data_IF_979820420779
#
_entry.id   IF_979820420779
#
_cell.length_a   1.000
_cell.length_b   1.000
_cell.length_c   1.000
_cell.angle_alpha   90.00
_cell.angle_beta   90.00
_cell.angle_gamma   90.00
#
_symmetry.space_group_name_H-M   'P 1'
#
loop_
_entity.id
_entity.type
_entity.pdbx_description
1 polymer ?
#
# COMPACT_ATOMS: atom_id res chain seq x y z
N UNK A 1 26.12 17.84 72.48
CA UNK A 1 24.57 17.73 73.26
C UNK A 1 24.15 18.42 74.05
N UNK A 2 25.01 19.08 74.73
CA UNK A 2 24.89 19.77 75.99
C UNK A 2 25.14 21.62 76.16
N UNK A 3 25.37 22.04 75.19
CA UNK A 3 25.07 23.29 75.08
C UNK A 3 24.67 24.29 74.49
N UNK A 4 23.27 23.13 73.70
CA UNK A 4 22.34 24.08 72.73
C UNK A 4 21.30 24.49 73.85
N UNK A 5 21.06 23.44 74.94
CA UNK A 5 19.69 23.72 75.93
C UNK A 5 19.90 24.91 76.80
N UNK A 6 21.35 25.10 76.97
CA UNK A 6 21.67 26.43 78.04
C UNK A 6 21.53 27.57 77.01
N UNK A 7 21.80 27.61 76.26
CA UNK A 7 21.65 28.89 75.23
C UNK A 7 19.92 29.51 75.03
N UNK A 8 18.68 28.35 74.56
CA UNK A 8 17.62 28.18 74.82
C UNK A 8 16.96 29.01 75.59
N UNK A 9 17.33 28.27 76.94
CA UNK A 9 16.83 29.09 78.57
C UNK A 9 16.94 30.19 78.43
N UNK A 10 18.12 30.88 78.06
CA UNK A 10 18.48 32.31 78.64
C UNK A 10 18.02 33.30 77.64
N UNK A 11 17.97 32.50 76.10
CA UNK A 11 16.80 33.70 75.79
C UNK A 11 15.49 33.64 75.92
N UNK A 12 14.80 32.40 76.87
CA UNK A 12 13.20 32.63 77.47
C UNK A 12 13.44 33.34 78.44
N UNK A 13 14.47 33.37 79.32
CA UNK A 13 13.90 34.03 80.68
C UNK A 13 14.43 36.20 79.73
N UNK A 14 15.48 36.10 78.95
CA UNK A 14 15.22 37.68 78.82
C UNK A 14 13.67 38.30 77.50
N UNK A 15 12.84 37.32 77.28
CA UNK A 15 12.19 37.90 77.15
C UNK A 15 10.59 37.82 77.48
N UNK A 16 10.97 37.09 78.85
CA UNK A 16 9.88 37.47 80.06
C UNK A 16 9.93 38.96 81.32
N UNK A 17 10.99 39.35 80.39
CA UNK A 17 11.91 40.86 81.56
C UNK A 17 11.47 42.00 80.82
N UNK A 18 10.92 41.59 79.44
CA UNK A 18 10.29 43.28 78.35
C UNK A 18 8.95 43.12 78.02
N UNK A 19 8.10 42.68 78.68
CA UNK A 19 6.43 43.23 79.16
C UNK A 19 5.49 42.91 77.71
N UNK A 20 6.03 42.45 76.41
CA UNK A 20 5.63 41.70 74.93
C UNK A 20 5.21 40.36 75.86
N UNK A 21 3.96 40.33 76.31
CA UNK A 21 2.80 39.46 76.50
C UNK A 21 2.22 38.99 75.22
N UNK A 22 2.42 39.42 74.74
CA UNK A 22 1.43 39.37 72.94
C UNK A 22 1.94 38.64 72.10
N UNK A 23 3.44 38.59 72.34
CA UNK A 23 4.26 38.17 71.01
C UNK A 23 3.77 36.35 71.25
N UNK A 24 3.82 35.99 72.27
CA UNK A 24 3.97 34.73 72.74
C UNK A 24 2.70 34.01 72.42
N UNK A 25 1.34 34.66 72.56
CA UNK A 25 0.04 34.46 72.58
C UNK A 25 0.69 34.35 70.85
N UNK A 26 0.45 35.20 70.10
CA UNK A 26 0.60 34.98 68.55
C UNK A 26 1.53 33.59 67.94
N UNK A 27 2.82 33.53 68.28
CA UNK A 27 3.67 32.29 68.35
C UNK A 27 3.19 31.30 68.51
N UNK A 28 2.69 30.49 69.51
CA UNK A 28 1.73 30.01 70.08
C UNK A 28 0.13 29.37 69.48
N UNK A 29 -0.16 30.42 68.92
CA UNK A 29 -1.19 30.29 67.84
C UNK A 29 -1.13 30.20 65.89
N UNK A 30 0.49 30.57 65.89
CA UNK A 30 0.88 30.14 64.71
C UNK A 30 0.98 28.54 64.45
N UNK A 31 1.34 28.11 66.01
CA UNK A 31 2.11 26.61 65.92
C UNK A 31 0.61 25.34 66.23
N UNK A 32 -0.34 26.38 66.66
CA UNK A 32 -1.47 25.16 66.51
C UNK A 32 -2.40 25.37 65.19
N UNK A 33 -2.14 26.01 64.72
CA UNK A 33 -3.03 25.96 63.28
C UNK A 33 -2.24 24.36 62.91
N UNK A 34 -3.49 23.96 62.24
CA UNK A 34 -3.85 22.20 61.60
C UNK A 34 -2.92 22.74 60.43
N UNK A 35 -1.62 21.91 60.90
CA UNK A 35 -0.83 21.53 59.49
C UNK A 35 -1.62 20.82 58.64
N UNK A 36 -2.46 20.90 58.20
CA UNK A 36 -3.42 20.63 56.28
C UNK A 36 -2.76 20.98 55.60
N UNK A 37 -1.07 20.87 55.10
CA UNK A 37 -0.76 20.51 53.81
C UNK A 37 -1.55 19.93 52.75
N UNK A 38 -2.27 20.39 51.92
CA UNK A 38 -3.18 19.43 51.10
C UNK A 38 -2.09 18.29 51.11
N UNK A 39 -2.52 17.09 51.16
CA UNK A 39 -1.87 15.90 50.86
C UNK A 39 -2.22 15.87 49.30
N UNK A 40 -1.20 16.11 48.91
CA UNK A 40 -0.51 15.38 47.41
C UNK A 40 -1.17 14.50 47.17
N UNK A 41 -2.48 14.37 46.11
CA UNK A 41 -2.82 12.87 45.75
C UNK A 41 -1.76 12.86 44.85
N UNK A 42 -1.12 11.95 45.54
CA UNK A 42 -0.10 10.66 45.03
C UNK A 42 -0.88 9.46 43.54
N UNK A 43 -1.26 10.33 42.98
CA UNK A 43 -1.54 9.63 41.74
C UNK A 43 -0.60 8.70 41.51
N UNK A 44 -0.64 7.83 42.89
CA UNK A 44 0.53 6.56 42.47
C UNK A 44 -0.66 5.50 41.37
N UNK A 45 -0.34 5.08 40.38
CA UNK A 45 -1.48 4.36 39.51
C UNK A 45 -1.26 2.86 40.55
N UNK A 46 -1.93 2.46 41.04
CA UNK A 46 -1.77 1.12 42.40
C UNK A 46 -1.66 0.47 40.77
N UNK A 47 -1.23 -0.29 40.45
CA UNK A 47 -1.16 -1.66 39.58
C UNK A 47 -1.66 -2.90 40.06
N UNK A 48 -1.85 -3.15 41.64
CA UNK A 48 -2.74 -4.30 42.13
C UNK A 48 -4.23 -4.03 42.21
N UNK A 49 -4.39 -2.03 42.00
CA UNK A 49 -6.34 -2.34 41.62
C UNK A 49 -6.39 -2.02 40.39
N UNK A 50 -5.56 -2.13 39.28
CA UNK A 50 -5.58 -2.42 37.95
C UNK A 50 -5.84 -4.08 38.03
N UNK A 51 -5.01 -4.63 38.17
CA UNK A 51 -4.72 -6.10 38.19
C UNK A 51 -6.27 -6.52 38.75
N UNK A 52 -6.63 -6.31 39.88
CA UNK A 52 -7.93 -7.07 40.49
C UNK A 52 -9.53 -6.44 39.94
N UNK A 53 -9.35 -5.48 39.13
CA UNK A 53 -10.06 -5.30 38.14
C UNK A 53 -10.24 -5.63 37.24
N UNK A 54 -9.14 -6.44 35.68
CA UNK A 54 -8.79 -6.98 35.41
C UNK A 54 -9.81 -8.51 35.93
N UNK A 55 -9.11 -8.85 36.80
CA UNK A 55 -9.46 -10.73 37.26
C UNK A 55 -11.00 -10.33 37.53
N UNK A 56 -11.92 -9.29 37.87
CA UNK A 56 -13.02 -9.54 38.80
C UNK A 56 -14.25 -9.35 37.35
N UNK A 57 -13.04 -8.69 36.16
CA UNK A 57 -13.89 -8.56 34.98
C UNK A 57 -13.30 -9.54 34.30
N UNK A 58 -12.61 -10.56 34.30
CA UNK A 58 -12.59 -11.50 33.25
C UNK A 58 -13.47 -12.68 32.39
N UNK A 59 -14.60 -12.58 32.89
CA UNK A 59 -15.44 -13.34 31.97
C UNK A 59 -16.30 -12.28 31.14
N UNK A 60 -16.08 -10.86 31.38
CA UNK A 60 -16.79 -9.99 30.55
C UNK A 60 -15.24 -9.65 29.04
N UNK A 61 -14.27 -9.84 29.64
CA UNK A 61 -13.24 -9.78 28.89
C UNK A 61 -13.19 -11.29 27.95
N UNK A 62 -13.33 -12.30 28.56
CA UNK A 62 -13.10 -13.56 27.46
C UNK A 62 -14.38 -13.85 26.79
N UNK A 63 -15.95 -13.07 27.20
CA UNK A 63 -17.20 -13.16 26.22
C UNK A 63 -16.72 -12.37 25.43
N UNK A 64 -15.86 -11.09 24.97
CA UNK A 64 -16.29 -10.00 24.36
C UNK A 64 -15.33 -10.22 23.17
N UNK A 65 -13.83 -10.79 23.56
CA UNK A 65 -12.38 -11.17 23.18
C UNK A 65 -13.04 -13.01 21.97
N UNK A 66 -13.98 -13.70 22.72
CA UNK A 66 -14.32 -14.74 22.00
C UNK A 66 -15.62 -14.68 21.14
N UNK A 67 -16.60 -13.36 21.29
CA UNK A 67 -17.12 -13.06 20.10
C UNK A 67 -16.39 -12.17 18.96
N UNK A 68 -15.74 -11.50 19.40
CA UNK A 68 -14.59 -10.79 18.28
C UNK A 68 -13.84 -12.20 17.43
N UNK A 69 -13.03 -12.67 17.97
CA UNK A 69 -12.80 -13.78 17.30
C UNK A 69 -13.27 -14.50 16.46
N UNK A 70 -14.56 -15.27 17.55
CA UNK A 70 -15.71 -16.19 15.97
C UNK A 70 -16.32 -15.13 15.00
N UNK A 71 -16.23 -14.01 15.35
CA UNK A 71 -16.99 -13.15 13.91
C UNK A 71 -15.52 -13.23 13.37
N UNK A 72 -14.42 -12.81 13.41
CA UNK A 72 -12.91 -12.61 12.73
C UNK A 72 -12.97 -13.85 12.15
N UNK A 73 -13.26 -15.19 12.28
CA UNK A 73 -13.01 -16.45 11.73
C UNK A 73 -14.09 -16.70 10.47
N UNK A 74 -15.49 -16.35 11.33
CA UNK A 74 -16.37 -16.60 10.42
C UNK A 74 -16.43 -15.56 9.26
N UNK A 75 -16.10 -14.39 9.18
CA UNK A 75 -15.60 -13.15 8.15
C UNK A 75 -14.64 -13.87 7.37
N UNK A 76 -13.26 -14.34 7.91
CA UNK A 76 -12.10 -14.80 7.04
C UNK A 76 -12.78 -16.26 6.01
N UNK A 77 -13.73 -16.89 6.83
CA UNK A 77 -14.34 -18.05 6.37
C UNK A 77 -14.68 -18.34 5.04
N UNK A 78 -15.87 -16.81 5.30
CA UNK A 78 -17.19 -16.47 3.98
C UNK A 78 -16.27 -16.02 3.19
N UNK A 79 -15.44 -14.87 3.24
CA UNK A 79 -14.85 -14.00 2.71
C UNK A 79 -14.54 -14.85 1.26
N UNK A 80 -14.33 -13.89 -0.15
CA UNK A 80 -14.06 -14.84 -1.35
C UNK A 80 -12.33 -15.22 -1.24
N UNK A 81 -11.77 -16.13 -2.00
CA UNK A 81 -10.24 -16.25 -2.25
C UNK A 81 -10.06 -15.17 -3.47
N UNK A 82 -9.14 -14.93 -2.97
CA UNK A 82 -8.43 -14.08 -4.27
C UNK A 82 -7.20 -15.16 -4.53
N UNK A 83 -6.50 -15.35 -6.08
CA UNK A 83 -5.60 -15.86 -6.43
C UNK A 83 -4.74 -15.03 -7.26
N UNK A 84 -3.48 -14.72 -7.18
CA UNK A 84 -2.52 -14.13 -7.41
C UNK A 84 -1.49 -14.94 -8.97
N UNK A 85 -1.88 -14.38 -9.88
CA UNK A 85 -0.63 -14.34 -11.39
C UNK A 85 0.12 -13.95 -11.43
N UNK A 86 1.36 -13.97 -11.60
CA UNK A 86 2.27 -13.37 -11.95
C UNK A 86 3.24 -13.68 -13.60
N UNK A 87 2.99 -12.66 -14.28
CA UNK A 87 3.86 -12.88 -15.41
C UNK A 87 5.23 -11.72 -15.77
N UNK A 88 6.65 -12.21 -15.33
CA UNK A 88 7.73 -11.86 -15.81
C UNK A 88 8.14 -11.46 -17.49
N UNK A 89 8.18 -10.12 -17.59
CA UNK A 89 8.67 -10.04 -18.72
C UNK A 89 10.01 -9.00 -19.23
N UNK A 90 10.65 -9.00 -20.05
CA UNK A 90 12.07 -8.63 -20.18
C UNK A 90 11.36 -7.49 -21.59
N UNK A 91 11.83 -6.14 -21.39
CA UNK A 91 11.70 -5.24 -22.75
C UNK A 91 12.50 -6.34 -24.22
N UNK A 92 11.66 -6.20 -25.30
CA UNK A 92 11.72 -6.78 -26.34
C UNK A 92 13.23 -5.67 -26.78
N UNK A 93 14.25 -6.34 -26.95
CA UNK A 93 15.67 -5.78 -27.48
C UNK A 93 15.26 -5.18 -28.72
N UNK A 94 14.54 -4.01 -28.86
CA UNK A 94 14.74 -3.14 -30.01
C UNK A 94 16.00 -3.03 -30.58
N UNK A 95 17.00 -3.69 -31.33
CA UNK A 95 18.07 -3.87 -32.08
C UNK A 95 18.15 -2.79 -33.17
N UNK A 96 17.75 -1.93 -32.84
CA UNK A 96 17.68 -0.62 -34.03
C UNK A 96 18.09 0.82 -33.55
N UNK A 97 19.48 0.76 -32.72
CA UNK A 97 20.53 1.67 -32.94
C UNK A 97 21.11 1.80 -34.14
N UNK A 98 21.51 2.23 -34.88
CA UNK A 98 22.70 2.59 -35.96
C UNK A 98 23.81 2.84 -35.10
N UNK A 99 24.56 1.66 -35.72
CA UNK A 99 25.89 1.52 -34.65
C UNK A 99 26.53 3.14 -33.99
N UNK A 100 26.52 4.28 -34.88
CA UNK A 100 27.29 5.24 -33.97
C UNK A 100 26.31 5.98 -32.21
N UNK A 101 24.64 5.39 -32.34
CA UNK A 101 24.30 6.13 -31.39
C UNK A 101 24.66 5.01 -30.41
N UNK A 102 24.27 3.65 -30.34
CA UNK A 102 25.18 2.28 -29.55
C UNK A 102 26.33 2.54 -28.55
N UNK A 103 27.03 3.34 -29.23
CA UNK A 103 28.56 3.58 -28.95
C UNK A 103 28.36 5.09 -27.74
N UNK A 104 27.70 6.11 -28.35
CA UNK A 104 27.13 6.93 -26.90
C UNK A 104 26.40 6.70 -26.35
N UNK A 105 25.27 5.31 -26.07
CA UNK A 105 24.92 4.51 -25.00
C UNK A 105 25.53 4.20 -24.24
N UNK A 106 26.84 3.19 -24.93
CA UNK A 106 27.88 3.08 -23.40
C UNK A 106 28.44 3.92 -22.61
N UNK A 107 28.73 5.14 -23.38
CA UNK A 107 29.09 6.33 -22.38
C UNK A 107 28.46 7.23 -21.68
N UNK A 108 27.38 6.80 -21.94
CA UNK A 108 26.03 7.66 -20.94
C UNK A 108 25.17 6.38 -20.15
N UNK A 109 26.10 4.97 -19.96
CA UNK A 109 25.93 4.33 -18.94
C UNK A 109 27.19 4.19 -17.93
N UNK A 110 27.95 4.79 -17.99
CA UNK A 110 29.28 5.41 -17.55
C UNK A 110 29.05 6.16 -16.54
N UNK A 111 27.78 7.00 -17.30
CA UNK A 111 27.58 8.65 -16.75
C UNK A 111 26.50 7.98 -15.67
N UNK A 112 26.32 6.54 -15.50
CA UNK A 112 24.69 6.87 -14.77
C UNK A 112 23.37 6.84 -15.43
N UNK A 113 23.36 7.11 -16.62
CA UNK A 113 22.35 7.16 -17.55
C UNK A 113 21.54 5.93 -18.63
N UNK A 114 21.19 5.28 -17.43
CA UNK A 114 20.59 3.96 -18.21
C UNK A 114 19.44 4.56 -19.31
N UNK A 115 19.70 4.91 -20.81
CA UNK A 115 19.52 4.91 -22.12
C UNK A 115 18.69 3.43 -22.09
N UNK A 116 19.01 2.49 -21.86
CA UNK A 116 18.29 0.87 -21.91
C UNK A 116 16.76 1.10 -21.35
N UNK A 117 16.23 1.90 -20.89
CA UNK A 117 14.93 1.63 -20.32
C UNK A 117 13.88 3.17 -21.53
N UNK A 118 14.33 3.31 -22.47
CA UNK A 118 13.40 4.11 -23.92
C UNK A 118 12.75 3.63 -24.47
N UNK A 119 13.19 2.11 -24.76
CA UNK A 119 12.62 1.29 -25.60
C UNK A 119 10.88 0.34 -25.05
N UNK A 120 11.56 0.46 -23.94
CA UNK A 120 10.23 0.23 -22.90
C UNK A 120 8.98 0.72 -22.11
N UNK A 121 9.51 2.18 -22.44
CA UNK A 121 8.49 3.33 -22.23
C UNK A 121 7.03 3.04 -22.43
N UNK A 122 6.75 2.66 -23.98
CA UNK A 122 5.56 3.09 -24.92
C UNK A 122 4.93 1.85 -24.86
N UNK A 123 5.87 0.99 -24.69
CA UNK A 123 4.71 -0.68 -24.18
C UNK A 123 3.86 -0.15 -22.79
N UNK A 124 4.78 -0.28 -22.26
CA UNK A 124 4.49 0.21 -20.47
C UNK A 124 3.29 0.99 -20.62
N UNK A 125 3.53 2.42 -20.93
CA UNK A 125 2.57 2.91 -20.79
C UNK A 125 1.16 2.35 -21.54
N UNK A 126 1.15 2.06 -22.77
CA UNK A 126 0.31 0.75 -23.30
C UNK A 126 -0.47 0.36 -22.26
N UNK A 127 0.37 -0.73 -21.52
CA UNK A 127 -0.07 -1.87 -20.92
C UNK A 127 -0.33 -1.00 -19.83
N UNK A 128 -0.51 0.21 -19.23
CA UNK A 128 -1.07 0.94 -18.38
C UNK A 128 -2.55 1.77 -18.78
N UNK A 129 -2.78 1.74 -19.92
CA UNK A 129 -3.61 2.55 -20.68
C UNK A 129 -5.02 2.22 -19.96
N UNK A 130 -6.32 2.88 -20.05
CA UNK A 130 -7.46 3.00 -19.88
C UNK A 130 -8.39 2.09 -21.05
N UNK A 131 -7.53 2.52 -22.57
CA UNK A 131 -7.71 2.38 -23.81
C UNK A 131 -7.69 0.84 -24.07
N UNK A 132 -6.21 0.36 -23.55
CA UNK A 132 -5.77 -0.55 -23.75
C UNK A 132 -7.10 -1.75 -22.99
N UNK A 133 -7.20 -1.40 -21.69
CA UNK A 133 -7.91 -2.51 -20.68
C UNK A 133 -9.40 -2.63 -21.30
N UNK A 134 -10.08 -1.40 -22.41
CA UNK A 134 -11.24 -1.19 -22.88
C UNK A 134 -11.35 -2.45 -23.49
N UNK A 135 -10.05 -2.50 -24.98
CA UNK A 135 -10.48 -3.70 -25.41
C UNK A 135 -9.73 -4.92 -25.43
N UNK A 136 -9.23 -4.98 -23.69
CA UNK A 136 -8.84 -6.23 -23.21
C UNK A 136 -9.62 -6.75 -22.66
N UNK A 137 -10.84 -6.38 -22.10
CA UNK A 137 -12.43 -6.92 -21.69
C UNK A 137 -13.11 -7.11 -22.91
N UNK A 138 -13.68 -6.34 -23.68
CA UNK A 138 -14.50 -6.61 -24.63
C UNK A 138 -13.98 -7.58 -25.41
N UNK A 139 -12.33 -7.94 -25.74
CA UNK A 139 -11.90 -9.06 -26.41
C UNK A 139 -12.02 -10.84 -25.67
N UNK A 140 -11.55 -10.40 -24.26
CA UNK A 140 -11.78 -11.52 -23.02
C UNK A 140 -12.98 -11.89 -22.78
N UNK A 141 -14.10 -10.69 -23.04
CA UNK A 141 -15.57 -11.57 -22.88
C UNK A 141 -15.97 -11.30 -21.44
N UNK A 142 -15.20 -11.12 -20.31
CA UNK A 142 -15.06 -11.00 -18.73
C UNK A 142 -15.83 -10.09 -18.11
N UNK A 143 -16.26 -8.95 -19.16
CA UNK A 143 -17.40 -8.14 -18.50
C UNK A 143 -18.35 -8.71 -17.45
N UNK A 144 -18.80 -9.49 -17.86
CA UNK A 144 -20.42 -10.27 -17.05
C UNK A 144 -19.72 -10.52 -15.72
N UNK A 145 -18.65 -11.20 -15.78
CA UNK A 145 -18.07 -11.61 -14.14
C UNK A 145 -17.29 -10.35 -13.68
N UNK A 146 -17.20 -9.18 -14.18
CA UNK A 146 -16.28 -8.37 -13.36
C UNK A 146 -17.85 -7.16 -12.55
N UNK A 147 -18.55 -7.45 -13.61
CA UNK A 147 -19.84 -6.44 -12.82
C UNK A 147 -20.93 -7.47 -11.91
N UNK A 148 -20.69 -8.73 -12.01
CA UNK A 148 -21.93 -9.63 -11.19
C UNK A 148 -21.53 -8.35 -9.78
N UNK A 149 -20.58 -8.31 -9.18
CA UNK A 149 -20.83 -8.30 -7.81
C UNK A 149 -21.60 -6.40 -7.47
N UNK A 150 -21.35 -5.39 -9.15
CA UNK A 150 -21.78 -4.11 -8.85
C UNK A 150 -23.24 -4.28 -9.46
N UNK A 151 -23.60 -5.39 -10.22
CA UNK A 151 -25.00 -5.23 -10.56
C UNK A 151 -25.92 -5.70 -9.09
N UNK A 152 -25.29 -6.49 -8.60
CA UNK A 152 -26.05 -7.23 -7.17
C UNK A 152 -26.34 -5.98 -5.94
N UNK A 153 -25.30 -4.80 -6.35
CA UNK A 153 -25.14 -3.91 -5.10
C UNK A 153 -26.21 -2.49 -5.79
N UNK A 154 -25.84 -1.90 -6.87
CA UNK A 154 -26.66 -0.79 -7.32
C UNK A 154 -27.43 -0.52 -8.34
N UNK A 155 -28.10 -2.06 -8.45
CA UNK A 155 -28.95 -1.94 -9.33
C UNK A 155 -29.31 -0.84 -11.36
N UNK A 156 -28.04 -0.35 -11.06
CA UNK A 156 -27.94 0.59 -12.57
C UNK A 156 -27.07 -0.64 -13.36
N UNK A 157 -27.54 -0.05 -14.74
CA UNK A 157 -27.01 -0.89 -15.96
C UNK A 157 -25.59 -0.09 -15.95
N UNK A 158 -24.63 -1.25 -15.62
CA UNK A 158 -22.91 -1.17 -15.37
C UNK A 158 -22.93 -0.88 -16.98
N UNK A 159 -21.64 0.05 -17.07
CA UNK A 159 -20.68 0.48 -18.56
C UNK A 159 -19.69 -0.33 -18.52
N UNK A 160 -18.91 -0.05 -19.48
CA UNK A 160 -17.60 -0.66 -20.06
C UNK A 160 -16.42 -0.03 -19.18
N UNK A 161 -16.96 1.32 -18.68
CA UNK A 161 -16.12 2.11 -17.92
C UNK A 161 -16.24 1.72 -16.61
N UNK A 162 -17.08 1.13 -15.90
CA UNK A 162 -17.28 0.35 -14.87
C UNK A 162 -16.53 -0.87 -14.70
N UNK A 163 -16.43 -1.72 -15.52
CA UNK A 163 -15.35 -3.20 -15.84
C UNK A 163 -14.21 -2.30 -15.94
N UNK A 164 -13.67 -1.05 -16.50
CA UNK A 164 -11.89 -0.93 -16.38
C UNK A 164 -11.92 -0.63 -15.19
N UNK A 165 -12.52 -0.08 -14.67
CA UNK A 165 -12.34 0.41 -13.09
C UNK A 165 -12.30 -0.31 -12.03
N UNK A 166 -12.73 -1.33 -11.88
CA UNK A 166 -12.85 -2.70 -11.60
C UNK A 166 -11.57 -3.29 -11.92
N UNK A 167 -11.48 -3.60 -13.08
CA UNK A 167 -9.98 -4.61 -13.29
C UNK A 167 -8.57 -3.77 -13.20
N UNK A 168 -8.64 -2.19 -12.96
CA UNK A 168 -7.91 -1.31 -12.76
C UNK A 168 -7.02 -2.02 -11.30
N UNK A 169 -8.42 -2.35 -10.18
CA UNK A 169 -8.51 -3.22 -8.74
C UNK A 169 -7.57 -4.49 -8.59
N UNK A 170 -8.06 -5.39 -9.60
CA UNK A 170 -7.15 -6.76 -9.75
C UNK A 170 -6.18 -6.61 -10.89
N UNK A 171 -5.77 -5.72 -11.38
CA UNK A 171 -4.14 -5.82 -11.84
C UNK A 171 -3.19 -5.02 -11.37
N UNK A 172 -2.32 -5.61 -11.00
CA UNK A 172 -0.71 -4.49 -10.96
C UNK A 172 0.00 -4.29 -12.14
N UNK A 173 1.17 -3.93 -11.97
CA UNK A 173 2.41 -3.70 -13.16
C UNK A 173 3.13 -2.98 -12.25
N UNK A 174 4.33 -3.88 -12.35
CA UNK A 174 5.43 -3.60 -11.42
C UNK A 174 6.71 -3.09 -12.53
N UNK A 175 7.09 -2.22 -12.34
CA UNK A 175 8.48 -2.06 -13.30
C UNK A 175 9.61 -2.03 -12.31
N UNK A 176 10.59 -3.04 -12.76
CA UNK A 176 11.86 -2.69 -11.84
C UNK A 176 13.35 -1.98 -12.31
N UNK A 177 12.93 -0.73 -11.92
CA UNK A 177 14.05 0.25 -12.93
C UNK A 177 15.87 -0.40 -13.14
N UNK A 178 16.25 -1.60 -12.26
CA UNK A 178 17.54 -2.07 -11.88
C UNK A 178 17.46 -3.26 -12.86
N UNK A 179 16.28 -4.08 -13.16
CA UNK A 179 16.63 -4.99 -13.81
C UNK A 179 16.22 -5.06 -15.13
N UNK A 180 15.26 -4.00 -15.28
CA UNK A 180 14.56 -3.45 -16.09
C UNK A 180 12.80 -4.24 -16.80
N UNK A 181 13.02 -5.53 -15.94
CA UNK A 181 12.12 -6.36 -15.84
C UNK A 181 10.88 -5.55 -15.68
N UNK A 182 9.07 -6.22 -16.23
CA UNK A 182 7.93 -5.72 -15.92
C UNK A 182 7.45 -7.27 -15.19
N UNK A 183 7.00 -6.72 -14.07
CA UNK A 183 5.81 -8.04 -13.51
C UNK A 183 4.60 -7.38 -13.69
N UNK A 184 3.86 -8.30 -14.72
CA UNK A 184 2.27 -7.75 -14.59
C UNK A 184 1.65 -8.62 -13.82
N UNK A 185 0.53 -8.25 -12.88
CA UNK A 185 0.07 -9.62 -11.66
C UNK A 185 -1.53 -9.48 -11.89
N UNK A 186 -2.25 -10.10 -12.13
CA UNK A 186 -3.49 -10.12 -12.15
C UNK A 186 -4.03 -11.08 -11.35
N UNK A 187 -5.09 -10.58 -10.51
CA UNK A 187 -5.55 -10.60 -9.31
C UNK A 187 -7.19 -11.64 -9.65
N UNK A 188 -7.38 -12.87 -9.47
CA UNK A 188 -8.95 -13.45 -9.53
C UNK A 188 -9.45 -14.53 -9.03
N UNK A 189 -10.43 -14.64 -8.86
CA UNK A 189 -11.48 -15.83 -8.00
C UNK A 189 -10.74 -17.09 -8.18
N UNK A 190 -10.37 -17.29 -9.55
CA UNK A 190 -10.53 -18.69 -10.26
C UNK A 190 -8.76 -18.57 -10.20
N UNK A 191 -7.49 -19.61 -9.58
CA UNK A 191 -6.41 -19.48 -10.21
C UNK A 191 -6.30 -20.24 -11.67
N UNK A 192 -6.72 -20.71 -12.50
CA UNK A 192 -6.71 -21.02 -13.82
C UNK A 192 -7.39 -19.70 -14.47
N UNK A 193 -8.01 -18.79 -13.99
CA UNK A 193 -8.71 -17.47 -15.20
C UNK A 193 -7.47 -16.53 -14.58
N UNK A 194 -7.12 -16.46 -13.47
CA UNK A 194 -5.89 -15.31 -13.32
C UNK A 194 -4.74 -15.67 -14.04
N UNK A 195 -4.37 -16.85 -14.25
CA UNK A 195 -2.94 -16.73 -15.33
C UNK A 195 -3.19 -16.71 -16.52
N UNK A 196 -4.37 -17.25 -16.98
CA UNK A 196 -4.96 -16.86 -18.23
C UNK A 196 -5.39 -15.87 -18.81
N UNK A 197 -5.61 -14.77 -18.25
CA UNK A 197 -5.76 -13.56 -18.01
C UNK A 197 -4.79 -12.60 -18.04
N UNK A 198 -3.63 -12.78 -17.18
CA UNK A 198 -2.34 -12.25 -17.36
C UNK A 198 -1.60 -12.70 -18.81
N UNK A 199 -1.69 -13.77 -19.24
CA UNK A 199 -1.02 -14.18 -20.29
C UNK A 199 -1.70 -13.54 -21.75
N UNK A 200 -3.10 -14.00 -21.23
CA UNK A 200 -3.80 -13.00 -22.41
C UNK A 200 -3.56 -11.30 -22.54
N UNK A 201 -3.34 -10.92 -21.35
CA UNK A 201 -3.37 -9.76 -21.01
C UNK A 201 -1.89 -9.56 -22.55
N UNK A 202 -0.35 -10.08 -21.94
CA UNK A 202 0.69 -9.82 -22.81
C UNK A 202 0.53 -10.28 -23.70
N UNK A 203 -0.40 -11.29 -24.55
CA UNK A 203 -0.41 -11.07 -25.74
C UNK A 203 -1.06 -10.56 -27.33
N UNK A 204 -1.91 -9.53 -26.33
CA UNK A 204 -2.88 -8.87 -26.71
C UNK A 204 -1.95 -7.25 -27.15
N UNK A 205 -1.08 -7.31 -25.94
CA UNK A 205 -0.20 -5.88 -26.17
C UNK A 205 0.99 -6.40 -27.22
N UNK A 206 1.74 -7.66 -27.29
CA UNK A 206 2.21 -7.75 -28.04
C UNK A 206 1.72 -8.01 -29.76
N UNK A 207 0.68 -8.05 -29.71
CA UNK A 207 -0.12 -8.00 -31.03
C UNK A 207 -0.07 -7.22 -31.47
N UNK A 208 -1.12 -5.61 -30.06
CA UNK A 208 -1.34 -5.17 -31.06
C UNK A 208 -0.14 -3.84 -31.20
N UNK A 209 1.07 -4.15 -30.51
CA UNK A 209 1.75 -2.61 -31.18
C UNK A 209 2.70 -3.83 -32.15
N UNK A 210 3.28 -5.04 -32.47
CA UNK A 210 3.28 -5.71 -33.53
C UNK A 210 2.07 -4.93 -34.78
N UNK A 211 1.02 -5.32 -34.86
CA UNK A 211 0.30 -4.50 -35.81
C UNK A 211 0.36 -3.39 -36.34
N UNK A 212 0.35 -2.45 -34.92
CA UNK A 212 0.99 -0.91 -35.01
C UNK A 212 2.14 -0.62 -35.91
N UNK A 213 3.04 -1.40 -35.76
CA UNK A 213 4.31 -1.27 -36.34
C UNK A 213 4.55 -1.93 -37.75
N UNK A 214 3.49 -2.73 -37.88
CA UNK A 214 3.80 -3.02 -39.13
C UNK A 214 3.03 -1.94 -40.38
N UNK A 215 1.75 -1.77 -39.48
CA UNK A 215 0.90 -0.65 -40.56
C UNK A 215 1.88 0.94 -40.08
N UNK A 216 2.64 0.92 -39.62
CA UNK A 216 3.38 2.14 -39.44
C UNK A 216 4.58 2.29 -40.96
N UNK A 217 5.08 0.94 -40.50
CA UNK A 217 6.73 0.30 -41.48
C UNK A 217 5.80 0.64 -43.33
N UNK A 218 4.81 -0.05 -43.12
CA UNK A 218 3.82 -0.19 -44.38
C UNK A 218 3.60 1.14 -44.90
N UNK A 219 3.13 1.97 -44.31
CA UNK A 219 2.55 3.55 -44.76
C UNK A 219 4.00 4.19 -45.57
N UNK A 220 5.02 4.26 -44.62
CA UNK A 220 6.16 4.90 -44.56
C UNK A 220 7.09 4.19 -45.97
N UNK A 221 6.75 3.06 -46.15
CA UNK A 221 7.30 2.23 -47.17
C UNK A 221 6.52 2.40 -48.35
N UNK A 222 5.30 2.71 -48.51
CA UNK A 222 4.84 3.04 -49.60
C UNK A 222 5.11 4.48 -50.33
N UNK A 223 4.72 5.46 -48.84
CA UNK A 223 5.45 7.13 -49.23
C UNK A 223 6.37 7.21 -50.03
N UNK A 224 7.64 6.11 -49.11
CA UNK A 224 9.13 6.86 -49.71
C UNK A 224 9.17 6.04 -50.95
N UNK A 225 8.52 4.94 -51.43
CA UNK A 225 8.58 4.72 -52.23
C UNK A 225 8.23 5.74 -53.97
N UNK A 226 6.74 5.72 -53.54
CA UNK A 226 6.21 6.99 -54.06
C UNK A 226 7.16 8.40 -54.73
N UNK A 227 7.80 8.68 -53.69
CA UNK A 227 8.68 10.03 -53.58
C UNK A 227 9.49 9.78 -54.08
N UNK A 228 9.92 9.23 -53.31
CA UNK A 228 11.74 8.66 -54.92
C UNK A 228 11.52 8.20 -56.19
N UNK A 229 9.95 7.49 -56.58
CA UNK A 229 9.80 8.42 -58.00
C UNK A 229 9.62 9.09 -58.89
N UNK A 230 8.94 9.98 -57.80
CA UNK A 230 8.60 11.34 -57.98
C UNK A 230 9.63 12.69 -58.46
N UNK A 231 10.98 12.25 -57.58
CA UNK A 231 12.25 13.33 -57.46
C UNK A 231 13.24 12.43 -58.34
N UNK A 232 13.70 13.95 -59.17
CA UNK A 232 14.74 13.51 -60.26
C UNK A 232 16.16 14.11 -59.58
N UNK A 233 16.18 14.35 -57.76
CA UNK A 233 17.46 15.13 -57.87
C UNK A 233 17.99 13.40 -57.05
N UNK A 234 18.95 12.76 -57.67
CA UNK A 234 19.82 11.89 -57.23
C UNK A 234 20.42 11.71 -55.65
N UNK A 235 20.87 12.60 -55.00
CA UNK A 235 21.60 12.89 -53.42
C UNK A 235 20.14 12.85 -52.92
N UNK A 236 18.92 13.52 -53.13
CA UNK A 236 17.81 12.65 -52.15
C UNK A 236 17.25 11.89 -52.23
N UNK A 237 17.46 11.08 -53.74
CA UNK A 237 16.88 9.85 -53.74
C UNK A 237 17.82 9.09 -53.11
N UNK A 238 18.71 8.70 -53.27
CA UNK A 238 20.21 8.23 -52.10
C UNK A 238 19.90 8.22 -50.82
N UNK A 239 19.70 9.49 -50.53
CA UNK A 239 18.71 9.54 -49.01
C UNK A 239 17.58 8.82 -48.37
N UNK A 240 17.05 8.74 -49.54
CA UNK A 240 15.34 8.42 -49.44
C UNK A 240 15.40 6.77 -49.18
N UNK A 241 16.44 6.27 -50.06
CA UNK A 241 16.95 5.09 -50.25
C UNK A 241 17.47 4.54 -48.68
N UNK A 242 17.99 4.99 -48.14
CA UNK A 242 18.74 4.69 -47.03
C UNK A 242 17.51 4.57 -46.15
N UNK A 243 16.36 5.19 -45.93
CA UNK A 243 15.69 5.40 -44.74
C UNK A 243 14.46 4.65 -45.50
N UNK A 244 14.26 4.30 -46.33
CA UNK A 244 13.36 3.08 -47.15
C UNK A 244 14.33 2.27 -46.52
N UNK A 245 14.99 1.48 -46.50
CA UNK A 245 15.98 0.52 -45.86
C UNK A 245 15.70 0.04 -44.67
N UNK A 246 15.93 0.94 -43.70
CA UNK A 246 15.46 1.20 -42.24
C UNK A 246 13.96 1.09 -41.97
N UNK A 247 13.20 1.37 -42.75
CA UNK A 247 11.63 0.81 -42.80
C UNK A 247 11.63 -0.27 -42.87
N UNK A 248 12.03 -0.76 -44.29
CA UNK A 248 11.82 -2.43 -44.41
C UNK A 248 12.65 -3.19 -43.51
N UNK A 249 13.75 -2.82 -42.92
CA UNK A 249 14.34 -3.45 -41.60
C UNK A 249 13.04 -3.57 -40.62
N UNK A 250 12.59 -2.66 -40.18
CA UNK A 250 11.62 -2.71 -39.39
C UNK A 250 10.10 -3.39 -39.60
N UNK A 251 9.95 -3.45 -40.88
CA UNK A 251 8.80 -4.33 -41.52
C UNK A 251 9.35 -5.79 -41.06
N UNK A 252 10.36 -6.14 -41.39
CA UNK A 252 11.12 -7.51 -41.62
C UNK A 252 10.83 -7.73 -40.03
N UNK A 253 11.57 -7.10 -38.81
CA UNK A 253 11.57 -7.62 -37.56
C UNK A 253 10.11 -7.36 -37.17
N UNK A 254 9.04 -6.63 -37.26
CA UNK A 254 7.43 -6.70 -36.75
C UNK A 254 7.32 -8.05 -37.37
N UNK A 255 7.30 -8.53 -38.70
CA UNK A 255 6.77 -9.80 -39.28
C UNK A 255 7.56 -11.21 -38.16
N UNK A 256 8.63 -10.87 -38.70
CA UNK A 256 9.51 -12.42 -37.77
C UNK A 256 9.24 -12.61 -36.22
N UNK A 257 8.83 -11.08 -35.37
CA UNK A 257 8.52 -11.73 -33.89
C UNK A 257 7.29 -11.24 -33.32
N UNK A 258 6.75 -12.16 -33.12
CA UNK A 258 5.62 -12.60 -31.91
C UNK A 258 5.70 -11.79 -30.69
N UNK A 259 6.75 -11.99 -29.85
CA UNK A 259 6.94 -11.08 -28.95
C UNK A 259 7.72 -10.11 -29.12
N UNK A 260 6.96 -8.70 -29.71
CA UNK A 260 7.44 -7.77 -30.45
C UNK A 260 7.72 -6.53 -29.06
N UNK A 261 6.62 -6.24 -27.94
CA UNK A 261 6.86 -5.42 -27.40
C UNK A 261 7.57 -5.79 -26.39
N UNK A 262 7.49 -7.00 -25.57
CA UNK A 262 8.35 -7.09 -24.20
C UNK A 262 8.09 -9.52 -24.65
N UNK A 263 9.52 -9.59 -24.06
CA UNK A 263 9.62 -11.39 -24.15
C UNK A 263 9.39 -11.58 -23.00
N UNK A 264 7.84 -12.83 -22.84
CA UNK A 264 7.75 -13.44 -21.74
C UNK A 264 8.97 -13.96 -21.65
N UNK A 265 9.68 -14.03 -19.80
CA UNK A 265 11.02 -14.36 -19.21
C UNK A 265 9.64 -15.84 -18.30
N UNK A 266 9.11 -15.84 -17.46
CA UNK A 266 8.40 -16.53 -17.13
C UNK A 266 6.60 -16.25 -17.00
N UNK A 267 5.78 -17.07 -18.11
CA UNK A 267 4.93 -17.40 -17.95
C UNK A 267 3.91 -17.23 -17.09
N UNK A 268 2.78 -16.89 -16.18
CA UNK A 268 2.27 -16.95 -15.66
C UNK A 268 1.21 -18.39 -15.50
N UNK A 269 1.60 -19.35 -14.45
CA UNK A 269 0.53 -20.50 -14.28
C UNK A 269 0.16 -20.33 -13.14
N UNK A 270 -1.32 -21.46 -13.00
CA UNK A 270 -1.94 -21.03 -11.91
C UNK A 270 -1.78 -20.93 -10.55
N UNK A 271 -1.63 -20.48 -9.78
CA UNK A 271 -0.96 -20.64 -8.40
C UNK A 271 -1.74 -21.74 -7.62
N UNK A 272 -1.12 -22.23 -6.49
CA UNK A 272 -1.52 -23.20 -6.13
C UNK A 272 -2.13 -22.08 -4.15
N UNK A 273 -1.83 -21.73 -4.43
CA UNK A 273 -1.98 -20.86 -3.10
C UNK A 273 -2.22 -19.95 -2.93
N UNK A 274 -3.81 -19.62 -2.24
CA UNK A 274 -4.60 -17.90 -2.04
C UNK A 274 -3.56 -16.93 -1.81
N UNK A 275 -3.78 -15.53 -2.31
CA UNK A 275 -3.15 -14.68 -2.07
C UNK A 275 -4.04 -13.68 -0.48
N UNK A 276 -5.54 -13.99 -0.45
CA UNK A 276 -6.27 -13.35 -0.11
C UNK A 276 -7.45 -13.90 0.28
N UNK A 277 -8.11 -13.61 1.56
CA UNK A 277 -7.75 -13.29 2.60
C UNK A 277 -6.68 -13.95 3.17
N UNK A 278 -5.81 -13.40 3.75
CA UNK A 278 -4.86 -13.80 5.18
C UNK A 278 -5.27 -14.45 6.51
N UNK A 279 -6.38 -15.40 6.54
CA UNK A 279 -7.22 -16.03 7.42
C UNK A 279 -6.30 -15.84 9.05
N UNK A 280 -5.32 -16.51 9.11
CA UNK A 280 -4.45 -16.50 10.16
C UNK A 280 -4.39 -14.65 10.71
N UNK A 281 -4.23 -13.75 10.19
CA UNK A 281 -3.91 -12.46 9.84
C UNK A 281 -4.98 -11.60 10.60
N UNK A 282 -6.20 -12.15 10.15
CA UNK A 282 -7.21 -11.60 10.19
C UNK A 282 -8.03 -12.14 11.78
N UNK A 283 -7.68 -13.39 11.94
CA UNK A 283 -8.29 -14.01 13.53
C UNK A 283 -7.33 -13.47 14.62
N UNK A 284 -6.12 -13.17 14.12
CA UNK A 284 -4.95 -12.79 15.30
C UNK A 284 -5.40 -11.32 15.43
N UNK A 285 -5.53 -10.49 14.28
CA UNK A 285 -6.16 -9.19 14.45
C UNK A 285 -7.34 -8.62 15.19
N UNK A 286 -8.29 -9.97 14.84
CA UNK A 286 -9.73 -9.69 15.78
C UNK A 286 -9.72 -10.06 16.93
N UNK A 287 -9.00 -11.15 17.06
CA UNK A 287 -8.55 -11.64 18.56
C UNK A 287 -7.63 -10.27 19.64
N UNK A 288 -6.68 -10.13 19.13
CA UNK A 288 -6.34 -8.74 19.31
C UNK A 288 -7.15 -7.53 19.57
N UNK A 289 -7.84 -7.20 19.06
CA UNK A 289 -8.84 -6.29 19.34
C UNK A 289 -9.72 -6.28 20.06
N UNK A 290 -10.73 -7.19 19.84
CA UNK A 290 -11.60 -7.84 21.24
C UNK A 290 -10.63 -8.11 22.35
N UNK A 291 -10.11 -8.39 22.56
CA UNK A 291 -9.15 -8.30 23.52
C UNK A 291 -8.82 -6.89 24.63
N UNK A 292 -8.50 -5.62 23.82
CA UNK A 292 -8.44 -4.40 24.09
C UNK A 292 -9.44 -4.04 24.02
N UNK A 293 -10.72 -4.32 23.40
CA UNK A 293 -12.01 -3.97 23.34
C UNK A 293 -12.41 -4.59 25.14
N UNK A 294 -12.24 -5.38 25.56
CA UNK A 294 -13.02 -6.18 26.41
C UNK A 294 -11.85 -5.60 27.66
N UNK A 295 -10.66 -4.96 27.81
CA UNK A 295 -10.11 -4.50 28.87
C UNK A 295 -11.09 -3.50 28.78
N UNK A 296 -10.77 -2.28 27.83
CA UNK A 296 -11.56 -1.29 28.18
C UNK A 296 -12.80 -1.33 28.55
N UNK A 297 -14.25 -2.59 28.33
CA UNK A 297 -14.99 -2.00 28.86
C UNK A 297 -15.59 -2.30 29.90
N UNK A 298 -14.51 -3.09 30.53
CA UNK A 298 -14.17 -3.62 31.99
C UNK A 298 -13.62 -1.95 32.63
N UNK A 299 -12.75 -1.63 32.22
CA UNK A 299 -12.62 -0.09 33.25
C UNK A 299 -13.81 0.88 32.91
N UNK A 300 -14.54 1.01 31.82
CA UNK A 300 -15.22 2.08 31.49
C UNK A 300 -16.92 1.60 32.47
N UNK A 301 -16.81 0.17 32.78
CA UNK A 301 -17.68 -0.27 34.07
C UNK A 301 -17.54 0.14 34.81
N UNK A 302 -16.22 0.03 35.44
CA UNK A 302 -15.90 0.44 36.35
C UNK A 302 -15.82 1.95 36.92
N UNK A 303 -15.12 2.67 36.17
CA UNK A 303 -16.06 4.00 35.98
C UNK A 303 -16.91 4.94 36.13
N UNK A 304 -18.17 3.62 35.62
CA UNK A 304 -19.13 4.20 35.75
C UNK A 304 -19.67 3.66 37.33
N UNK A 305 -19.58 2.41 37.47
CA UNK A 305 -20.20 2.03 38.54
C UNK A 305 -19.39 2.96 40.13
N UNK A 306 -18.29 3.70 40.01
CA UNK A 306 -17.73 4.52 41.11
C UNK A 306 -18.94 5.78 40.88
N UNK A 307 -18.81 6.26 39.41
CA UNK A 307 -20.04 7.24 39.72
C UNK A 307 -20.81 7.24 39.91
N UNK A 308 -21.67 6.33 39.98
CA UNK A 308 -23.30 5.89 40.76
C UNK A 308 -23.03 5.71 41.90
N UNK A 309 -21.85 5.32 42.71
CA UNK A 309 -22.16 5.28 44.24
C UNK A 309 -21.91 6.73 44.60
N UNK A 310 -23.42 7.27 45.46
CA UNK A 310 -23.74 8.48 46.01
C UNK A 310 -22.63 8.07 46.99
N UNK A 311 -22.22 9.53 47.49
CA UNK A 311 -21.45 9.62 48.50
C UNK A 311 -22.22 9.10 49.54
N UNK A 312 -22.25 8.16 49.93
CA UNK A 312 -23.29 7.77 51.65
C UNK A 312 -22.08 8.65 52.85
N UNK A 313 -22.42 9.59 52.95
CA UNK A 313 -21.95 10.67 54.18
C UNK A 313 -22.59 10.16 55.08
#
# INVERSE_FOLDING_TARGET
MAADSRMAARAAACLKATGFGGVSAIIQRMNDAPNSLPQAYDDEIDLWELWDTVWSGRWLIIAITALFAVGGVTYALLAKPSFRADVLLAPADKKTVPGSLAQLGGLASLAGVNLGGVGSQEPLAVLRSKGFLREFIAQTGIMPALLADVRQTQGQAADIRDAVRIFENHRSISDDKKTGLVTVTVRWRDPQTAADLANRMVRLLNERQRKEALEDAQRNVDFLQKEIASTSVVSLQQSMGRVLEGEMQKLMLARGNEQFAFKVIDPATPPKLREAPKRTLISIVATLAGGFLGLLAVFLRKAIRERRRPAAG
#
